data_IF_011028298673
#
_entry.id   IF_011028298673
#
_cell.length_a   1.000
_cell.length_b   1.000
_cell.length_c   1.000
_cell.angle_alpha   90.00
_cell.angle_beta   90.00
_cell.angle_gamma   90.00
#
_symmetry.space_group_name_H-M   'P 1'
#
loop_
_entity.id
_entity.type
_entity.pdbx_description
1 polymer ?
#
# COMPACT_ATOMS: atom_id res chain seq x y z
N UNK A 1 14.95 4.77 8.27
CA UNK A 1 13.37 4.74 8.41
C UNK A 1 12.92 5.32 9.49
N UNK A 2 11.83 6.45 9.31
CA UNK A 2 11.34 6.53 10.34
C UNK A 2 10.16 5.81 10.93
N UNK A 3 10.57 6.01 12.51
CA UNK A 3 9.15 5.14 12.99
C UNK A 3 8.02 6.06 12.93
N UNK A 4 6.56 5.29 12.02
CA UNK A 4 5.56 5.57 12.37
C UNK A 4 4.58 5.20 13.16
N UNK A 5 3.17 6.33 13.39
CA UNK A 5 2.45 6.85 13.80
C UNK A 5 1.65 5.20 14.36
N UNK A 6 2.07 3.87 14.32
CA UNK A 6 1.29 2.60 13.84
C UNK A 6 2.11 1.97 14.89
N UNK A 7 1.27 0.44 15.56
CA UNK A 7 1.98 -0.27 16.53
C UNK A 7 3.75 -1.02 15.58
N UNK A 8 4.22 -1.51 16.44
CA UNK A 8 5.22 -1.68 15.78
C UNK A 8 5.02 -3.75 14.97
N UNK A 9 6.06 -3.62 13.66
CA UNK A 9 6.26 -5.03 13.34
C UNK A 9 7.63 -5.43 12.66
N UNK A 10 7.14 -6.67 12.82
CA UNK A 10 8.79 -7.33 12.20
C UNK A 10 8.58 -7.35 10.91
N UNK A 11 9.60 -7.02 10.25
CA UNK A 11 9.86 -7.16 8.73
C UNK A 11 11.12 -7.95 8.26
N UNK A 12 11.24 -8.65 7.02
CA UNK A 12 12.38 -9.11 6.36
C UNK A 12 12.95 -8.40 6.13
N UNK A 13 13.91 -7.84 6.07
CA UNK A 13 14.47 -6.45 5.48
C UNK A 13 15.83 -7.24 4.93
N UNK A 14 16.64 -7.04 3.72
CA UNK A 14 17.62 -7.60 3.16
C UNK A 14 18.26 -6.04 2.56
N UNK A 15 19.71 -6.28 2.49
CA UNK A 15 20.50 -5.65 1.71
C UNK A 15 21.15 -6.20 0.45
N UNK A 16 21.42 -5.97 -0.15
CA UNK A 16 21.95 -5.92 -1.97
C UNK A 16 22.73 -4.62 -2.54
N UNK A 17 23.99 -4.89 -2.42
CA UNK A 17 24.77 -3.70 -3.29
C UNK A 17 24.14 -2.34 -2.74
N UNK A 18 24.11 -1.99 -1.32
CA UNK A 18 23.91 -0.47 -0.98
C UNK A 18 22.47 -0.47 -0.83
N UNK A 19 21.52 -1.69 -1.26
CA UNK A 19 20.06 -0.82 -1.55
C UNK A 19 19.07 -2.03 -0.92
N UNK A 20 18.68 -1.21 0.07
CA UNK A 20 17.30 -2.33 0.96
C UNK A 20 16.32 -2.57 0.20
N UNK A 21 15.75 -3.91 0.56
CA UNK A 21 14.83 -4.50 0.12
C UNK A 21 13.99 -4.99 1.56
N UNK A 22 12.63 -4.76 1.21
CA UNK A 22 11.90 -5.07 2.24
C UNK A 22 10.81 -6.68 1.60
N UNK A 23 10.57 -7.77 2.35
CA UNK A 23 9.94 -9.14 1.90
C UNK A 23 8.02 -8.36 1.60
N UNK A 24 7.45 -8.18 0.63
CA UNK A 24 6.60 -7.98 0.62
C UNK A 24 5.20 -9.57 0.60
N UNK A 25 4.76 -9.61 1.60
CA UNK A 25 3.66 -10.97 2.02
C UNK A 25 2.62 -11.09 1.18
N UNK A 26 1.74 -10.16 0.33
CA UNK A 26 0.81 -10.19 -0.89
C UNK A 26 1.52 -10.58 -2.11
N UNK A 27 2.92 -9.92 -2.27
CA UNK A 27 3.50 -10.15 -3.54
C UNK A 27 4.25 -11.15 -3.06
N UNK A 28 4.52 -11.83 -2.29
CA UNK A 28 5.79 -13.12 -2.29
C UNK A 28 7.03 -12.84 -2.56
N UNK A 29 7.18 -11.33 -2.37
CA UNK A 29 9.17 -11.35 -2.93
C UNK A 29 9.49 -10.07 -2.35
N UNK A 30 10.41 -9.91 -2.49
CA UNK A 30 11.57 -8.91 -2.26
C UNK A 30 11.01 -7.43 -3.14
N UNK A 31 10.92 -6.77 -2.68
CA UNK A 31 10.50 -5.32 -3.29
C UNK A 31 11.88 -4.24 -2.62
N UNK A 32 12.35 -3.27 -3.52
CA UNK A 32 12.78 -2.26 -2.84
C UNK A 32 12.40 -1.40 -2.05
N UNK A 33 13.18 -1.31 -0.50
CA UNK A 33 12.42 -0.73 0.55
C UNK A 33 12.68 0.84 0.65
N UNK A 34 11.42 1.36 -0.22
CA UNK A 34 11.71 3.07 -0.52
C UNK A 34 10.62 3.49 1.10
N UNK A 35 10.64 4.75 1.22
CA UNK A 35 9.46 5.60 2.56
C UNK A 35 8.40 4.98 2.20
N UNK A 36 8.03 5.09 0.42
CA UNK A 36 6.51 5.03 0.22
C UNK A 36 5.95 3.32 0.81
N UNK A 37 6.80 2.43 0.22
CA UNK A 37 7.10 1.67 0.57
C UNK A 37 7.03 0.32 1.98
N UNK A 38 7.68 1.43 2.80
CA UNK A 38 7.90 1.13 4.10
C UNK A 38 6.26 1.57 4.85
N UNK A 39 5.61 2.72 4.28
CA UNK A 39 4.57 2.73 4.88
C UNK A 39 3.10 1.80 4.29
N UNK A 40 3.46 1.47 3.06
CA UNK A 40 2.65 0.43 2.85
C UNK A 40 2.84 -0.82 3.14
N UNK A 41 3.64 -1.17 3.86
CA UNK A 41 3.81 -2.52 4.19
C UNK A 41 3.32 -2.61 5.64
N UNK A 42 3.61 -1.41 6.09
CA UNK A 42 3.11 -1.10 7.46
C UNK A 42 1.47 -1.20 7.32
N UNK A 43 0.69 -0.69 6.92
CA UNK A 43 -0.72 -0.20 6.36
C UNK A 43 -0.98 -2.04 6.12
N UNK A 44 -0.62 -2.82 5.45
CA UNK A 44 -0.88 -3.97 5.00
C UNK A 44 -0.54 -5.30 6.57
N UNK A 45 0.27 -4.75 7.79
CA UNK A 45 0.64 -5.12 8.81
C UNK A 45 -1.09 -4.89 9.30
N UNK A 46 -0.77 -3.64 9.90
CA UNK A 46 -1.90 -2.93 10.20
C UNK A 46 -3.03 -4.01 10.18
N UNK A 47 -3.85 -3.76 8.76
CA UNK A 47 -5.07 -4.32 7.92
C UNK A 47 -4.99 -5.45 8.74
N UNK A 48 -3.84 -6.40 8.32
CA UNK A 48 -3.88 -7.84 8.34
C UNK A 48 -3.97 -8.31 10.21
N UNK A 49 -2.91 -7.99 11.09
CA UNK A 49 -3.12 -7.94 12.69
C UNK A 49 -3.85 -7.28 13.59
N UNK A 50 -4.39 -6.13 13.35
CA UNK A 50 -4.95 -5.53 14.15
C UNK A 50 -6.42 -5.31 14.09
N UNK A 51 -6.69 -5.30 12.45
CA UNK A 51 -8.14 -5.15 11.98
C UNK A 51 -8.86 -6.09 11.54
N UNK A 52 -7.67 -7.62 11.58
CA UNK A 52 -8.60 -9.04 10.97
C UNK A 52 -8.48 -8.73 9.42
N UNK A 53 -7.95 -8.52 8.59
CA UNK A 53 -8.20 -8.33 7.16
C UNK A 53 -6.97 -9.73 6.50
N UNK A 54 -7.30 -10.12 6.39
CA UNK A 54 -7.06 -11.77 5.85
C UNK A 54 -6.20 -11.27 4.62
N UNK A 55 -4.95 -11.60 4.87
CA UNK A 55 -3.81 -11.11 3.32
C UNK A 55 -4.57 -11.40 1.79
N UNK A 56 -5.04 -12.63 1.97
CA UNK A 56 -5.76 -13.50 0.83
C UNK A 56 -6.90 -12.18 0.16
N UNK A 57 -7.21 -11.48 0.95
CA UNK A 57 -8.26 -10.23 0.46
C UNK A 57 -7.17 -8.72 0.06
N UNK A 58 -6.15 -9.18 0.07
CA UNK A 58 -5.09 -7.66 -0.36
C UNK A 58 -4.88 -8.17 -2.04
N UNK A 59 -5.29 -6.96 -2.99
CA UNK A 59 -4.77 -7.07 -4.18
C UNK A 59 -3.84 -6.38 -4.29
N UNK A 60 -2.52 -6.25 -4.31
CA UNK A 60 -1.33 -5.21 -4.68
C UNK A 60 -1.15 -5.19 -6.12
N UNK A 61 -2.29 -3.87 -6.87
CA UNK A 61 -1.90 -3.65 -8.21
C UNK A 61 -0.54 -3.24 -8.59
N UNK A 62 -0.51 -3.94 -9.75
CA UNK A 62 0.91 -3.84 -10.47
C UNK A 62 0.78 -2.93 -11.57
N UNK A 63 1.41 -1.87 -11.51
CA UNK A 63 2.02 -1.24 -12.96
C UNK A 63 2.87 0.14 -12.77
N UNK A 64 4.09 -0.45 -12.75
CA UNK A 64 4.81 1.13 -12.89
C UNK A 64 5.12 1.23 -14.69
N UNK A 65 5.01 2.49 -15.30
CA UNK A 65 5.91 2.80 -15.93
C UNK A 65 6.21 4.43 -15.68
N UNK A 66 6.91 5.29 -15.41
CA UNK A 66 7.30 6.38 -15.41
C UNK A 66 7.24 6.87 -16.47
N UNK A 67 6.56 8.07 -16.84
CA UNK A 67 7.01 8.89 -18.13
C UNK A 67 5.20 8.52 -18.97
N UNK A 68 4.19 9.21 -18.58
CA UNK A 68 2.81 9.19 -18.82
C UNK A 68 1.87 8.90 -18.54
N UNK A 69 1.56 8.61 -17.20
CA UNK A 69 0.60 8.45 -16.85
C UNK A 69 -0.39 6.85 -16.81
N UNK A 70 -0.22 6.46 -16.39
CA UNK A 70 -1.13 5.61 -15.53
C UNK A 70 -0.75 4.81 -13.91
N UNK A 71 -0.96 5.75 -12.84
CA UNK A 71 -0.60 5.97 -11.41
C UNK A 71 -1.83 4.84 -11.18
N UNK A 72 -1.66 3.61 -10.41
CA UNK A 72 -2.92 2.71 -9.79
C UNK A 72 -2.60 3.32 -8.25
N UNK A 73 -3.59 2.94 -7.48
CA UNK A 73 -3.66 3.32 -6.11
C UNK A 73 -2.52 2.04 -5.72
N UNK A 74 -2.25 2.28 -4.51
CA UNK A 74 -1.36 1.32 -4.08
C UNK A 74 -1.62 -0.07 -3.70
N UNK A 75 -3.19 -0.17 -3.30
CA UNK A 75 -3.31 -1.70 -3.15
C UNK A 75 -4.88 -1.62 -2.89
N UNK A 76 -5.97 -2.54 -3.05
CA UNK A 76 -7.36 -2.46 -2.60
C UNK A 76 -7.58 -3.90 -1.99
N UNK A 77 -8.22 -3.43 -0.74
CA UNK A 77 -8.80 -4.98 -0.19
C UNK A 77 -10.30 -4.98 -0.50
N UNK A 78 -10.57 -6.32 -0.96
CA UNK A 78 -11.48 -7.17 -0.96
C UNK A 78 -12.69 -7.35 -0.36
N UNK A 79 -13.86 -7.51 0.08
CA UNK A 79 -15.14 -8.51 0.81
C UNK A 79 -14.68 -9.94 0.34
N UNK A 80 -15.14 -10.83 1.69
CA UNK A 80 -15.01 -12.38 1.51
C UNK A 80 -15.88 -12.67 -0.04
N UNK A 81 -16.90 -11.87 -0.32
CA UNK A 81 -17.53 -11.91 -1.68
C UNK A 81 -16.87 -11.44 -3.10
N UNK A 82 -15.81 -11.19 -3.01
CA UNK A 82 -15.15 -10.41 -4.11
C UNK A 82 -15.91 -9.65 -4.35
N UNK A 83 -15.86 -8.31 -3.59
CA UNK A 83 -16.52 -6.90 -3.91
C UNK A 83 -15.20 -5.97 -3.66
N UNK A 84 -14.72 -5.16 -4.41
CA UNK A 84 -14.12 -3.86 -3.43
C UNK A 84 -14.63 -3.39 -2.32
N UNK A 85 -13.71 -3.69 -1.32
CA UNK A 85 -14.06 -2.93 -0.09
C UNK A 85 -13.60 -1.96 0.34
N UNK A 86 -12.08 -1.48 0.12
CA UNK A 86 -11.29 -0.49 0.31
C UNK A 86 -9.84 0.44 -0.98
N UNK A 87 -9.73 0.98 -1.04
CA UNK A 87 -8.70 1.72 -1.88
C UNK A 87 -7.88 2.41 -0.65
N UNK A 88 -6.53 1.79 -1.02
CA UNK A 88 -5.87 2.55 -0.04
C UNK A 88 -4.62 2.98 -0.69
N UNK A 89 -4.38 4.17 -0.63
CA UNK A 89 -3.02 5.23 -1.26
C UNK A 89 -2.32 5.51 -0.10
N UNK A 90 -0.68 5.20 -0.45
CA UNK A 90 -0.07 5.73 0.45
C UNK A 90 1.37 6.32 0.00
N UNK A 91 1.73 7.57 1.18
CA UNK A 91 2.49 8.46 0.78
C UNK A 91 3.81 8.24 1.78
N UNK A 92 4.84 8.72 0.95
CA UNK A 92 6.18 8.51 2.19
C UNK A 92 5.78 9.42 3.24
N UNK A 93 6.04 9.43 4.89
CA UNK A 93 5.83 9.45 5.69
C UNK A 93 6.11 11.62 6.10
N UNK A 94 7.13 11.83 4.89
CA UNK A 94 7.10 13.61 4.74
C UNK A 94 6.58 14.18 4.00
N UNK A 95 5.14 13.38 2.87
CA UNK A 95 4.41 13.92 2.10
C UNK A 95 3.63 14.48 2.65
N UNK A 96 3.27 15.64 2.87
CA UNK A 96 1.51 16.26 3.22
C UNK A 96 0.60 15.44 2.20
N UNK A 97 -0.66 15.08 2.43
CA UNK A 97 -1.82 14.07 1.81
C UNK A 97 -2.50 15.80 1.64
N UNK A 98 -2.20 16.28 0.23
CA UNK A 98 -3.06 17.37 -0.11
C UNK A 98 -4.19 16.57 -1.54
N UNK A 99 -4.62 17.94 -1.88
CA UNK A 99 -5.95 17.12 -2.87
C UNK A 99 -5.31 16.18 -3.89
N UNK A 100 -3.74 16.71 -4.37
CA UNK A 100 -3.36 15.08 -5.53
C UNK A 100 -3.51 13.66 -4.87
N UNK A 101 -3.25 13.82 -3.91
CA UNK A 101 -3.60 12.49 -3.23
C UNK A 101 -5.27 11.75 -3.26
N UNK A 102 -6.11 12.83 -2.90
CA UNK A 102 -7.59 12.79 -3.15
C UNK A 102 -8.06 12.31 -4.38
N UNK A 103 -7.45 13.03 -5.48
CA UNK A 103 -7.37 12.69 -6.47
C UNK A 103 -7.53 11.48 -7.69
N UNK A 104 -6.16 11.27 -6.71
CA UNK A 104 -5.44 10.11 -7.20
C UNK A 104 -6.22 8.78 -6.61
N UNK A 105 -6.62 8.77 -5.54
CA UNK A 105 -7.38 8.14 -4.78
C UNK A 105 -9.07 8.01 -5.48
N UNK A 106 -9.35 9.07 -5.60
CA UNK A 106 -10.88 8.50 -6.19
C UNK A 106 -10.73 8.62 -8.11
N UNK A 107 -10.19 9.26 -8.49
CA UNK A 107 -10.08 8.21 -10.23
C UNK A 107 -9.93 6.72 -10.27
N UNK A 108 -9.08 6.25 -9.34
CA UNK A 108 -9.06 4.93 -9.39
C UNK A 108 -10.15 4.35 -8.25
N UNK A 109 -11.08 4.63 -7.70
CA UNK A 109 -12.48 4.27 -7.38
C UNK A 109 -13.30 4.63 -8.01
N UNK A 110 -13.55 5.46 -9.08
CA UNK A 110 -14.62 5.52 -10.06
C UNK A 110 -14.34 4.13 -10.82
N UNK A 111 -13.55 3.29 -10.82
CA UNK A 111 -13.46 1.59 -11.61
C UNK A 111 -13.59 0.91 -10.58
N UNK A 112 -13.35 0.87 -9.36
CA UNK A 112 -13.45 -0.01 -8.26
C UNK A 112 -14.74 0.31 -7.49
N UNK A 113 -15.23 1.23 -6.91
CA UNK A 113 -16.64 1.66 -6.19
C UNK A 113 -16.53 0.99 -5.06
N UNK A 114 -15.16 0.98 -4.33
CA UNK A 114 -15.17 0.56 -3.07
C UNK A 114 -16.00 1.51 -2.31
N UNK A 115 -16.44 1.48 -0.97
CA UNK A 115 -17.18 2.17 -0.39
C UNK A 115 -16.10 3.18 0.56
N UNK A 116 -15.21 2.54 0.98
CA UNK A 116 -13.62 3.21 1.75
C UNK A 116 -12.81 4.00 0.44
N UNK A 117 -12.11 5.01 0.56
CA UNK A 117 -10.76 5.50 0.22
C UNK A 117 -9.77 5.89 1.97
N UNK A 118 -8.90 5.01 2.17
CA UNK A 118 -7.70 5.44 2.81
C UNK A 118 -6.28 5.97 2.38
N UNK A 119 -6.34 6.95 3.03
CA UNK A 119 -4.91 7.58 2.19
C UNK A 119 -4.38 8.06 3.90
N UNK A 120 -2.70 7.88 3.31
CA UNK A 120 -1.78 7.56 4.46
C UNK A 120 -0.31 8.60 3.99
#
# INVERSE_FOLDING_TARGET
MEALNLPTYFFKIKEVTGKKYIFDEVRRRFVALTPEEWVRQHMIKFLNLDRNYPLSLFVIEKKHVHNRMVRRCDFVVYSRDGNPLMVVECKAPAVEIGQQAFDQANRYNQVHKAPFLLIT
#
